data_IF_963559734532
#
_entry.id   IF_963559734532
#
_cell.length_a   1.000
_cell.length_b   1.000
_cell.length_c   1.000
_cell.angle_alpha   90.00
_cell.angle_beta   90.00
_cell.angle_gamma   90.00
#
_symmetry.space_group_name_H-M   'P 1'
#
loop_
_entity.id
_entity.type
_entity.pdbx_description
1 polymer ?
#
# COMPACT_ATOMS: atom_id res chain seq x y z
N UNK A 1 -3.16 -1.18 -34.67
CA UNK A 1 -3.12 -1.28 -34.08
C UNK A 1 -3.07 -2.14 -33.12
N UNK A 2 -3.34 -2.94 -33.24
CA UNK A 2 -3.21 -3.25 -31.57
C UNK A 2 -1.86 -2.81 -30.97
N UNK A 3 -0.57 -2.95 -31.78
CA UNK A 3 0.37 -2.86 -31.18
C UNK A 3 0.53 -1.32 -30.29
N UNK A 4 -0.08 -0.49 -30.60
CA UNK A 4 0.16 0.71 -30.11
C UNK A 4 -0.61 0.31 -28.70
N UNK A 5 -1.83 -0.13 -28.49
CA UNK A 5 -2.40 -1.04 -27.40
C UNK A 5 -1.79 -1.48 -26.13
N UNK A 6 -1.28 -2.45 -26.84
CA UNK A 6 0.03 -3.42 -26.36
C UNK A 6 1.00 -2.44 -25.50
N UNK A 7 1.41 -1.66 -26.05
CA UNK A 7 2.38 -1.17 -25.38
C UNK A 7 1.98 -0.32 -24.67
N UNK A 8 0.78 0.48 -24.45
CA UNK A 8 0.03 1.07 -23.47
C UNK A 8 -0.27 0.06 -22.65
N UNK A 9 -1.04 -0.93 -22.51
CA UNK A 9 -1.26 -1.78 -21.71
C UNK A 9 0.21 -2.15 -20.67
N UNK A 10 0.85 -2.40 -21.47
CA UNK A 10 2.58 -2.38 -20.73
C UNK A 10 2.68 -1.36 -19.85
N UNK A 11 2.91 -0.34 -20.32
CA UNK A 11 2.88 0.73 -19.19
C UNK A 11 1.58 1.25 -18.21
N UNK A 12 0.68 0.93 -18.42
CA UNK A 12 -0.39 0.90 -17.64
C UNK A 12 -0.43 0.27 -16.43
N UNK A 13 -0.64 0.23 -15.39
CA UNK A 13 -0.56 -0.18 -14.35
C UNK A 13 -2.21 -0.14 -13.55
N UNK A 14 -2.72 -1.25 -12.98
CA UNK A 14 -3.68 -0.97 -12.32
C UNK A 14 -3.48 -1.37 -10.88
N UNK A 15 -4.67 -0.34 -10.35
CA UNK A 15 -4.40 -0.55 -9.15
C UNK A 15 -5.27 -1.27 -8.42
N UNK A 16 -5.18 -2.14 -7.48
CA UNK A 16 -6.23 -3.07 -6.37
C UNK A 16 -6.12 -2.37 -5.37
N UNK A 17 -7.32 -2.22 -4.42
CA UNK A 17 -6.95 -1.73 -3.59
C UNK A 17 -7.84 -2.66 -2.35
N UNK A 18 -6.77 -2.88 -1.49
CA UNK A 18 -6.44 -3.79 -0.70
C UNK A 18 -6.79 -3.28 0.61
N UNK A 19 -7.49 -2.38 0.52
CA UNK A 19 -7.46 -1.96 2.17
C UNK A 19 -9.00 -1.95 2.72
N UNK A 20 -9.25 -1.23 3.82
CA UNK A 20 -10.69 -1.12 4.33
C UNK A 20 -11.28 0.57 3.69
N UNK A 21 -10.40 1.14 3.04
CA UNK A 21 -11.36 2.48 2.48
C UNK A 21 -10.54 3.31 1.49
N UNK A 22 -11.42 3.67 0.54
CA UNK A 22 -10.84 4.20 -0.66
C UNK A 22 -9.68 5.29 -0.23
N UNK A 23 -8.65 5.14 -1.35
CA UNK A 23 -7.48 6.09 -1.12
C UNK A 23 -7.45 6.96 -2.77
N UNK A 24 -7.69 7.60 -1.88
CA UNK A 24 -7.02 9.64 -3.13
C UNK A 24 -5.90 9.36 -3.27
N UNK A 25 -5.45 9.57 -4.49
CA UNK A 25 -4.27 10.07 -4.84
C UNK A 25 -4.38 11.73 -5.39
N UNK A 26 -3.17 12.57 -5.35
CA UNK A 26 -3.39 13.81 -5.51
C UNK A 26 -1.87 13.93 -6.36
N UNK A 27 -2.60 13.68 -7.98
CA UNK A 27 -1.28 13.94 -8.61
C UNK A 27 -1.21 15.29 -9.09
N UNK A 28 -0.69 16.26 -9.18
CA UNK A 28 -0.46 17.55 -10.34
C UNK A 28 -1.75 18.17 -10.46
N UNK A 29 -2.83 18.48 -11.41
CA UNK A 29 -4.23 18.76 -11.27
C UNK A 29 -5.12 17.85 -11.13
N UNK A 30 -4.56 16.56 -10.75
CA UNK A 30 -6.18 15.57 -10.50
C UNK A 30 -5.86 14.84 -9.22
N UNK A 31 -7.13 14.41 -9.21
CA UNK A 31 -7.53 13.23 -8.04
C UNK A 31 -7.60 11.89 -8.49
N UNK A 32 -7.19 10.67 -8.12
CA UNK A 32 -7.90 9.91 -8.81
C UNK A 32 -7.84 8.99 -7.30
N UNK A 33 -8.91 8.72 -7.16
CA UNK A 33 -9.28 7.99 -5.83
C UNK A 33 -10.12 6.66 -6.35
N UNK A 34 -9.26 5.37 -5.57
CA UNK A 34 -9.21 3.90 -6.04
C UNK A 34 -9.79 3.11 -4.68
N UNK A 35 -11.23 2.86 -5.60
CA UNK A 35 -12.41 2.57 -4.37
C UNK A 35 -11.77 0.91 -3.81
N UNK A 36 -12.47 0.44 -2.29
CA UNK A 36 -12.26 -0.47 -2.28
C UNK A 36 -12.86 -1.80 -2.81
N UNK A 37 -12.27 -2.99 -2.35
CA UNK A 37 -12.73 -4.33 -3.37
C UNK A 37 -13.24 -5.10 -2.48
N UNK A 38 -13.57 -4.62 -1.72
CA UNK A 38 -14.37 -5.76 -0.47
C UNK A 38 -13.31 -6.78 0.40
N UNK A 39 -12.28 -6.68 -0.50
CA UNK A 39 -10.91 -7.68 0.46
C UNK A 39 -9.96 -6.76 0.95
N UNK A 40 -9.78 -7.49 1.83
CA UNK A 40 -8.34 -6.24 2.89
C UNK A 40 -7.39 -7.31 3.17
N UNK A 41 -6.27 -6.90 2.66
CA UNK A 41 -5.02 -7.60 3.15
C UNK A 41 -4.37 -7.24 4.47
N UNK A 42 -4.21 -8.45 5.66
CA UNK A 42 -4.02 -8.27 6.92
C UNK A 42 -2.66 -9.33 7.13
N UNK A 43 -1.99 -8.36 7.75
CA UNK A 43 -0.90 -9.48 8.71
C UNK A 43 -1.89 -10.08 9.71
N UNK A 44 -1.58 -11.06 9.96
CA UNK A 44 -1.99 -11.49 11.23
C UNK A 44 -0.95 -11.62 12.50
N UNK A 45 -1.08 -11.61 13.97
CA UNK A 45 -0.54 -10.70 15.17
C UNK A 45 -1.18 -11.75 16.11
N UNK A 46 -0.27 -12.16 16.99
CA UNK A 46 -0.15 -12.55 17.65
C UNK A 46 0.32 -11.87 19.30
N UNK A 47 -0.16 -11.59 20.46
CA UNK A 47 0.03 -10.86 21.33
C UNK A 47 0.01 -11.49 22.89
N UNK A 48 1.35 -11.57 22.92
CA UNK A 48 2.13 -12.70 24.11
C UNK A 48 2.13 -11.60 25.59
N UNK A 49 1.82 -11.72 26.47
CA UNK A 49 2.48 -10.69 28.15
C UNK A 49 3.73 -11.17 28.03
N UNK A 50 4.76 -10.37 28.59
CA UNK A 50 6.19 -10.74 28.75
C UNK A 50 6.36 -10.07 29.96
N UNK A 51 5.62 -9.45 30.65
CA UNK A 51 5.70 -9.03 32.29
C UNK A 51 4.40 -7.74 32.62
N UNK A 52 5.21 -7.22 33.50
CA UNK A 52 3.73 -6.43 34.15
C UNK A 52 4.86 -5.26 34.93
N UNK A 53 4.41 -4.25 34.37
CA UNK A 53 4.83 -2.53 34.99
C UNK A 53 3.65 -1.73 35.94
N UNK A 54 3.94 -1.88 37.11
CA UNK A 54 2.54 -1.24 38.16
C UNK A 54 1.32 -2.13 38.11
N UNK A 55 1.24 -3.69 37.95
CA UNK A 55 0.02 -3.96 37.17
C UNK A 55 -0.30 -3.28 35.58
N UNK A 56 0.27 -3.18 34.96
CA UNK A 56 0.29 -2.83 33.55
C UNK A 56 0.65 -3.74 32.79
N UNK A 57 0.06 -4.69 32.05
CA UNK A 57 0.68 -5.67 31.28
C UNK A 57 1.65 -5.28 30.08
N UNK A 58 2.40 -5.55 29.75
CA UNK A 58 3.81 -5.46 28.76
C UNK A 58 3.28 -6.41 27.56
N UNK A 59 3.10 -6.21 26.54
CA UNK A 59 2.91 -7.68 25.50
C UNK A 59 4.12 -7.23 24.43
N UNK A 60 4.49 -8.05 24.35
CA UNK A 60 5.21 -8.18 22.51
C UNK A 60 4.19 -8.72 21.39
N UNK A 61 4.60 -8.54 20.56
CA UNK A 61 3.61 -8.45 19.49
C UNK A 61 4.22 -9.56 18.47
N UNK A 62 3.68 -10.31 18.07
CA UNK A 62 4.68 -11.42 17.16
C UNK A 62 3.94 -11.06 15.41
N UNK A 63 4.76 -11.55 14.40
CA UNK A 63 3.90 -10.92 13.37
C UNK A 63 3.81 -12.20 12.68
N UNK A 64 3.05 -12.74 11.80
CA UNK A 64 2.55 -13.95 11.52
C UNK A 64 2.37 -13.45 9.79
N UNK A 65 1.63 -14.42 9.40
CA UNK A 65 1.38 -14.98 7.63
C UNK A 65 0.48 -13.29 7.10
N UNK A 66 0.87 -12.96 6.27
CA UNK A 66 -0.39 -12.36 5.04
C UNK A 66 -1.47 -12.92 4.90
N UNK A 67 -2.88 -12.49 5.01
CA UNK A 67 -3.88 -13.34 4.79
C UNK A 67 -4.38 -12.25 3.74
N UNK A 68 -5.17 -12.55 2.40
CA UNK A 68 -6.36 -11.79 2.26
C UNK A 68 -5.40 -10.87 0.77
N UNK A 69 -3.75 -11.14 0.58
CA UNK A 69 -3.30 -10.48 -0.98
C UNK A 69 -2.90 -11.82 -1.78
N UNK A 70 -3.39 -10.93 -2.73
CA UNK A 70 -3.56 -12.16 -3.99
C UNK A 70 -2.08 -11.95 -4.60
N UNK A 71 -2.35 -13.16 -5.43
CA UNK A 71 -0.77 -13.35 -6.37
C UNK A 71 -0.76 -12.38 -7.45
N UNK A 72 0.78 -12.26 -7.43
CA UNK A 72 0.96 -11.32 -8.49
C UNK A 72 0.42 -11.50 -10.15
N UNK A 73 0.18 -10.21 -10.59
CA UNK A 73 -0.60 -10.25 -11.95
C UNK A 73 0.07 -9.64 -12.70
N UNK A 74 0.31 -9.60 -13.87
CA UNK A 74 1.05 -8.64 -14.66
C UNK A 74 -0.04 -7.21 -14.73
N UNK A 75 0.80 -6.42 -14.66
CA UNK A 75 0.03 -4.89 -14.68
C UNK A 75 -0.50 -4.36 -13.67
N UNK A 76 -0.60 -5.67 -12.44
CA UNK A 76 -1.26 -4.86 -11.08
C UNK A 76 -0.39 -4.60 -10.22
N UNK A 77 -0.42 -3.37 -9.55
CA UNK A 77 -0.33 -3.05 -8.02
C UNK A 77 -1.32 -2.96 -7.40
N UNK A 78 -0.90 -3.94 -6.38
CA UNK A 78 -1.89 -3.95 -4.73
C UNK A 78 -1.46 -2.71 -3.60
N UNK A 79 -2.45 -2.03 -3.65
CA UNK A 79 -2.65 -0.90 -2.49
C UNK A 79 -2.85 -2.26 -0.87
N UNK A 80 -2.15 -1.78 -0.35
CA UNK A 80 -2.81 -1.92 1.54
C UNK A 80 -1.98 -1.39 2.02
N UNK A 81 -2.22 -1.52 3.60
CA UNK A 81 -1.52 -0.87 4.47
C UNK A 81 -0.02 -0.97 5.10
N UNK A 82 0.63 -0.02 5.06
CA UNK A 82 2.07 -0.15 4.75
C UNK A 82 3.02 -1.29 6.20
N UNK A 83 2.29 -1.55 7.07
CA UNK A 83 2.55 -3.06 7.75
C UNK A 83 2.43 -4.60 7.20
N UNK A 84 1.50 -4.37 6.05
CA UNK A 84 1.20 -5.59 4.61
C UNK A 84 2.37 -5.22 4.29
N UNK A 85 2.50 -4.04 3.72
CA UNK A 85 3.41 -3.59 2.45
C UNK A 85 4.75 -3.91 2.81
N UNK A 86 5.48 -3.69 3.59
CA UNK A 86 6.76 -3.97 4.47
C UNK A 86 6.61 -5.67 4.89
N UNK A 87 6.03 -6.43 5.12
CA UNK A 87 6.05 -7.78 5.46
C UNK A 87 5.55 -8.55 4.30
N UNK A 88 5.63 -8.52 3.05
CA UNK A 88 5.05 -8.59 1.82
C UNK A 88 6.29 -8.77 0.73
N UNK A 89 6.97 -7.77 1.31
CA UNK A 89 8.27 -7.07 0.26
C UNK A 89 8.31 -7.88 -1.00
N UNK A 90 7.54 -7.08 -1.41
CA UNK A 90 6.96 -7.71 -2.92
C UNK A 90 6.85 -6.17 -4.05
N UNK A 91 7.71 -6.25 -5.01
CA UNK A 91 7.41 -4.98 -6.00
C UNK A 91 6.29 -4.81 -6.45
N UNK A 92 4.75 -5.32 -6.24
CA UNK A 92 3.81 -5.35 -6.94
C UNK A 92 3.07 -4.36 -5.86
N UNK A 93 3.84 -4.68 -4.39
CA UNK A 93 2.49 -4.11 -3.18
C UNK A 93 3.45 -2.82 -2.72
N UNK A 94 2.34 -1.73 -2.90
CA UNK A 94 2.45 -0.29 -2.06
C UNK A 94 2.00 -0.51 -1.11
N UNK A 95 1.67 0.55 0.02
CA UNK A 95 1.19 1.74 0.56
C UNK A 95 1.07 3.20 0.59
N UNK A 96 -0.07 3.78 0.94
CA UNK A 96 0.24 5.49 0.66
C UNK A 96 0.87 5.86 1.47
N UNK A 97 1.65 7.28 1.20
CA UNK A 97 2.84 7.48 2.03
C UNK A 97 1.83 8.38 2.66
N UNK A 98 1.53 8.40 4.17
CA UNK A 98 1.06 9.96 5.01
C UNK A 98 1.67 10.78 5.76
N UNK A 99 3.41 10.77 5.28
CA UNK A 99 3.91 11.72 6.11
C UNK A 99 3.77 12.52 5.79
N UNK A 100 4.28 14.19 6.83
CA UNK A 100 3.40 15.36 6.23
C UNK A 100 3.94 15.91 4.90
N UNK A 101 5.25 15.33 4.15
CA UNK A 101 5.65 16.03 3.04
C UNK A 101 4.56 15.25 1.65
N UNK A 102 4.01 13.76 1.94
CA UNK A 102 3.33 13.24 0.79
C UNK A 102 1.80 13.14 1.26
N UNK A 103 1.11 13.01 3.00
CA UNK A 103 0.06 13.34 3.11
C UNK A 103 -0.68 14.59 2.55
N UNK A 104 -1.95 14.49 2.32
CA UNK A 104 -3.08 15.73 2.01
C UNK A 104 -3.56 15.28 3.45
N UNK A 105 -4.11 16.80 3.94
CA UNK A 105 -4.89 16.99 5.32
C UNK A 105 -5.84 18.19 4.53
N UNK A 106 -6.78 17.67 5.54
CA UNK A 106 -8.28 18.79 5.22
C UNK A 106 -8.04 20.01 6.10
N UNK A 107 -8.54 20.60 6.57
CA UNK A 107 -8.41 22.06 7.39
C UNK A 107 -8.59 21.63 9.03
N UNK A 108 -8.72 20.59 8.98
CA UNK A 108 -8.91 20.09 10.47
C UNK A 108 -7.93 19.45 10.99
N UNK A 109 -6.91 18.61 9.84
CA UNK A 109 -5.55 18.21 10.12
C UNK A 109 -5.74 16.79 10.20
N UNK A 110 -7.21 16.33 9.56
CA UNK A 110 -7.45 14.73 8.71
C UNK A 110 -6.64 14.12 7.62
N UNK A 111 -5.84 13.38 7.55
CA UNK A 111 -5.40 13.25 5.97
C UNK A 111 -6.47 12.26 5.57
N UNK A 112 -6.71 13.09 4.42
CA UNK A 112 -7.96 12.73 2.59
C UNK A 112 -7.23 12.16 1.92
N UNK A 113 -5.61 11.96 2.05
CA UNK A 113 -5.51 11.17 0.73
C UNK A 113 -3.83 11.19 0.66
N UNK A 114 -3.44 10.79 -0.42
CA UNK A 114 -1.96 10.60 -0.68
C UNK A 114 -1.42 11.33 -2.07
N UNK A 115 0.09 11.72 -1.96
CA UNK A 115 0.85 12.38 -3.42
C UNK A 115 1.57 11.27 -3.21
N UNK A 116 1.76 10.42 -2.30
CA UNK A 116 3.16 9.04 -3.18
C UNK A 116 2.63 7.89 -2.75
N UNK A 117 2.67 6.81 -3.42
CA UNK A 117 2.82 5.58 -2.79
C UNK A 117 3.81 5.12 -2.21
N UNK A 118 4.29 4.23 -1.36
CA UNK A 118 5.75 3.95 -0.63
C UNK A 118 5.78 2.60 -0.88
N UNK A 119 7.20 1.99 -0.96
CA UNK A 119 7.27 0.54 -1.06
C UNK A 119 8.43 0.29 -0.03
N UNK A 120 8.38 -0.96 0.35
CA UNK A 120 9.39 -1.30 1.09
C UNK A 120 10.78 -2.29 0.76
N UNK A 121 11.05 -2.40 -0.59
CA UNK A 121 11.80 -2.99 -0.74
C UNK A 121 12.54 -2.11 -1.18
N UNK A 122 13.87 -2.77 -0.82
CA UNK A 122 15.28 -1.75 -0.55
C UNK A 122 15.89 -2.24 -2.12
N UNK A 123 16.44 -0.94 -2.46
CA UNK A 123 17.11 -0.88 -3.96
C UNK A 123 16.25 -1.21 -4.97
N UNK A 124 15.10 -1.23 -5.03
CA UNK A 124 14.40 -1.03 -5.83
C UNK A 124 13.71 0.17 -6.86
N UNK A 125 13.59 -0.13 -8.28
CA UNK A 125 12.95 1.28 -8.25
C UNK A 125 11.66 1.02 -9.24
N UNK A 126 10.80 1.69 -9.33
CA UNK A 126 9.05 1.43 -9.76
C UNK A 126 9.41 2.57 -11.24
N UNK A 127 10.73 2.54 -11.89
CA UNK A 127 10.23 2.83 -13.14
C UNK A 127 9.33 2.53 -14.36
N UNK A 128 8.82 3.04 -14.69
CA UNK A 128 8.08 3.03 -15.48
C UNK A 128 8.25 2.11 -16.50
N UNK A 129 9.36 1.51 -16.80
CA UNK A 129 10.26 1.04 -17.58
C UNK A 129 10.87 1.73 -19.35
N UNK A 130 11.23 2.52 -18.62
CA UNK A 130 11.79 3.02 -19.20
C UNK A 130 12.85 2.62 -19.21
N UNK A 131 12.85 2.79 -19.35
CA UNK A 131 14.08 2.07 -18.95
C UNK A 131 15.15 2.20 -19.22
N UNK A 132 15.38 2.49 -19.27
CA UNK A 132 15.69 2.15 -19.36
C UNK A 132 15.83 2.34 -19.63
#
# INVERSE_FOLDING_TARGET
MTVGNQENDNMTKRFVNLTQHPISVYTGQDIVTHPTTGMVARLTTKQIVVGHIDDVPIIRTEWGDIIGLLEPEDGVIYITSSIVANAAQRRDVVSPCTSPQFGVRDGNGYVIGTRAFQCFIEGERFDTGKTD
#
